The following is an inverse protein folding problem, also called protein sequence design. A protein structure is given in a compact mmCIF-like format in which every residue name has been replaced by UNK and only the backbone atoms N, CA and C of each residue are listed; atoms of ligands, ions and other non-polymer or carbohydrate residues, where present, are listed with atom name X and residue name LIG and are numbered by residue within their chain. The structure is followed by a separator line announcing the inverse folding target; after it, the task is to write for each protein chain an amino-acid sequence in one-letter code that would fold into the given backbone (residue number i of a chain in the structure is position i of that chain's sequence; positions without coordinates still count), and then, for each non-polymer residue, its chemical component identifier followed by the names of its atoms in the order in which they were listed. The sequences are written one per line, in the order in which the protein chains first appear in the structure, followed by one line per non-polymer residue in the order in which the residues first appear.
data_IF_144064702267
#
_entry.id   IF_144064702267
#
_cell.length_a   1.000
_cell.length_b   1.000
_cell.length_c   1.000
_cell.angle_alpha   90.00
_cell.angle_beta   90.00
_cell.angle_gamma   90.00
#
_symmetry.space_group_name_H-M   'P 1'
#
loop_
_entity.id
_entity.type
_entity.pdbx_description
1 polymer ?
#
# COMPACT_ATOMS: atom_id res chain seq x y z
N UNK A 1 -8.78 3.57 21.64
CA UNK A 1 -7.57 4.04 21.42
C UNK A 1 -6.94 5.19 20.25
N UNK A 2 -5.82 5.86 21.06
CA UNK A 2 -5.37 7.18 20.33
C UNK A 2 -4.39 6.23 19.26
N UNK A 3 -3.94 6.67 17.98
CA UNK A 3 -3.35 5.95 17.67
C UNK A 3 -2.78 7.12 16.24
N UNK A 4 -1.39 7.09 15.96
CA UNK A 4 -0.90 7.49 14.40
C UNK A 4 -0.73 6.74 13.16
N UNK A 5 -1.21 7.35 12.60
CA UNK A 5 -0.85 6.83 10.65
C UNK A 5 0.06 7.74 10.45
N UNK A 6 0.85 7.38 10.09
CA UNK A 6 2.03 8.01 9.32
C UNK A 6 1.97 8.02 7.83
N UNK A 7 1.89 8.61 6.93
CA UNK A 7 1.36 9.01 5.12
C UNK A 7 0.00 8.90 5.35
N UNK A 8 -0.63 9.46 6.11
CA UNK A 8 -1.65 9.46 6.59
C UNK A 8 -2.64 10.65 4.91
N UNK A 9 -2.03 10.98 4.50
CA UNK A 9 -2.71 11.75 3.05
C UNK A 9 -2.85 10.88 1.71
N UNK A 10 -1.98 9.96 1.82
CA UNK A 10 -1.21 9.44 0.83
C UNK A 10 -3.02 8.08 0.71
N UNK A 11 -2.80 7.32 -0.26
CA UNK A 11 -4.20 6.53 -0.70
C UNK A 11 -4.39 5.63 0.01
N UNK A 12 -3.80 4.84 1.00
CA UNK A 12 -3.94 3.69 1.67
C UNK A 12 -4.32 4.23 3.23
N UNK A 13 -2.89 5.46 3.32
CA UNK A 13 -3.21 6.04 4.99
C UNK A 13 -4.39 6.84 5.02
N UNK A 14 -5.07 7.59 4.03
CA UNK A 14 -6.62 8.26 4.25
C UNK A 14 -7.59 7.41 4.45
N UNK A 15 -7.62 6.21 3.55
CA UNK A 15 -8.64 5.00 3.81
C UNK A 15 -8.45 4.65 5.42
N UNK A 16 -7.44 4.49 5.62
CA UNK A 16 -7.12 3.83 7.11
C UNK A 16 -7.71 4.57 8.15
N UNK A 17 -7.52 5.80 7.79
CA UNK A 17 -7.70 7.24 8.82
C UNK A 17 -9.40 7.01 9.06
N UNK A 18 -10.03 7.23 7.71
CA UNK A 18 -11.27 6.96 7.63
C UNK A 18 -12.24 5.61 8.72
N UNK A 19 -11.22 4.54 8.34
CA UNK A 19 -12.06 3.07 8.89
C UNK A 19 -11.39 3.36 10.48
N UNK A 20 -10.31 4.23 10.94
CA UNK A 20 -9.88 3.81 12.35
C UNK A 20 -10.80 4.83 12.93
N UNK A 21 -11.07 5.96 12.09
CA UNK A 21 -12.65 6.87 13.33
C UNK A 21 -13.81 6.56 13.39
N UNK A 22 -14.06 5.82 12.41
CA UNK A 22 -15.44 4.88 12.45
C UNK A 22 -15.21 3.44 13.32
N UNK A 23 -14.60 3.56 13.74
CA UNK A 23 -14.25 2.48 14.54
C UNK A 23 -14.12 3.05 16.59
N UNK A 24 -14.28 4.50 16.43
CA UNK A 24 -14.36 4.97 17.49
C UNK A 24 -13.09 5.64 18.09
N UNK A 25 -12.20 5.31 17.18
CA UNK A 25 -10.68 5.76 17.57
C UNK A 25 -10.22 7.16 17.23
N UNK A 26 -9.09 7.76 18.28
CA UNK A 26 -8.77 9.12 17.84
C UNK A 26 -7.24 8.99 17.15
N UNK A 27 -7.65 9.75 16.06
CA UNK A 27 -6.49 9.21 15.08
C UNK A 27 -5.72 10.54 14.66
N UNK A 28 -4.06 10.55 15.00
CA UNK A 28 -3.27 11.68 14.28
C UNK A 28 -2.48 11.13 13.55
N UNK A 29 -2.92 11.78 11.94
CA UNK A 29 -2.78 11.68 11.07
C UNK A 29 -1.33 12.42 10.58
N UNK A 30 -0.55 11.73 9.96
CA UNK A 30 1.16 12.76 9.75
C UNK A 30 1.48 12.63 8.19
N UNK A 31 1.77 13.08 7.52
CA UNK A 31 2.45 13.51 5.82
C UNK A 31 3.14 14.46 5.68
N UNK A 32 4.00 14.54 4.85
CA UNK A 32 4.40 16.10 4.50
C UNK A 32 4.23 15.91 3.05
N UNK A 33 3.08 15.71 2.45
CA UNK A 33 2.61 15.68 0.78
C UNK A 33 3.83 15.31 0.19
N UNK A 34 4.52 15.01 -0.06
CA UNK A 34 5.31 14.55 -1.04
C UNK A 34 5.22 13.65 -1.84
N UNK A 35 4.19 12.42 -1.81
CA UNK A 35 3.32 11.76 -2.76
C UNK A 35 1.97 11.98 -2.21
N UNK A 36 1.38 12.51 -1.12
CA UNK A 36 0.12 12.20 -0.49
C UNK A 36 -0.46 13.86 -1.21
N UNK A 37 -2.00 13.36 -1.26
CA UNK A 37 -2.55 14.46 -1.61
C UNK A 37 -3.88 15.41 -0.38
N UNK A 38 -3.43 16.24 -0.31
CA UNK A 38 -4.14 17.32 0.96
C UNK A 38 -5.88 16.70 1.13
N UNK A 39 -6.27 16.74 -0.66
CA UNK A 39 -7.18 16.65 -0.39
C UNK A 39 -8.17 15.25 0.18
N UNK A 40 -7.02 14.28 0.14
CA UNK A 40 -7.45 13.06 0.74
C UNK A 40 -8.34 13.01 2.09
N UNK A 41 -7.14 14.75 3.03
CA UNK A 41 -7.82 14.58 4.44
C UNK A 41 -9.16 15.73 4.44
N UNK A 42 -9.54 16.32 4.01
CA UNK A 42 -10.59 17.94 3.36
C UNK A 42 -11.58 17.68 4.69
N UNK A 43 -12.38 16.02 4.15
CA UNK A 43 -13.42 15.81 4.58
C UNK A 43 -12.97 15.40 6.43
N UNK A 44 -12.04 15.23 6.77
CA UNK A 44 -11.39 14.87 8.31
C UNK A 44 -11.23 16.39 8.76
N UNK A 45 -10.88 17.39 8.70
CA UNK A 45 -10.44 18.93 8.85
C UNK A 45 -11.21 19.43 10.31
N UNK A 46 -12.61 18.99 10.52
CA UNK A 46 -13.03 19.37 11.16
C UNK A 46 -13.62 18.27 12.11
N UNK A 47 -13.01 16.86 12.20
CA UNK A 47 -13.81 15.65 12.29
C UNK A 47 -12.99 15.70 14.06
N UNK A 48 -13.97 15.67 15.25
CA UNK A 48 -13.35 15.73 16.29
C UNK A 48 -12.31 14.72 17.09
N UNK A 49 -11.94 14.23 16.25
CA UNK A 49 -11.36 12.85 16.84
C UNK A 49 -10.13 12.47 15.79
N UNK A 50 -10.23 13.80 14.85
CA UNK A 50 -8.50 13.87 13.91
C UNK A 50 -7.95 15.03 14.00
N UNK A 51 -6.11 14.61 13.97
CA UNK A 51 -5.53 15.81 14.41
C UNK A 51 -4.36 15.49 13.09
N UNK A 52 -4.42 16.50 12.31
CA UNK A 52 -3.20 16.60 11.53
C UNK A 52 -1.57 16.89 11.80
N UNK A 53 -0.58 16.63 11.53
CA UNK A 53 0.80 16.96 11.58
C UNK A 53 1.38 16.66 10.29
N UNK A 54 1.77 18.16 9.76
CA UNK A 54 2.48 18.27 8.79
C UNK A 54 4.20 18.04 9.05
N UNK A 55 4.81 16.43 8.51
CA UNK A 55 6.13 16.37 9.44
C UNK A 55 6.38 15.00 8.42
N UNK A 56 8.02 14.74 8.09
CA UNK A 56 8.82 14.35 7.58
C UNK A 56 9.15 13.08 8.06
N UNK A 57 8.32 12.01 8.32
CA UNK A 57 8.96 10.95 9.28
C UNK A 57 10.20 10.92 9.15
N UNK A 58 10.87 10.61 8.34
CA UNK A 58 12.62 10.60 8.42
C UNK A 58 12.90 11.84 9.65
N UNK A 59 12.49 12.85 9.81
CA UNK A 59 13.64 13.69 10.70
C UNK A 59 12.74 13.13 12.13
N UNK A 60 13.06 13.51 13.79
CA UNK A 60 12.63 12.99 14.94
C UNK A 60 11.06 13.22 14.73
N UNK A 61 10.56 12.34 15.21
CA UNK A 61 9.17 11.88 15.09
C UNK A 61 8.67 12.07 16.66
N UNK A 62 7.82 13.16 17.19
CA UNK A 62 7.14 12.99 18.53
C UNK A 62 5.52 13.54 18.44
N UNK A 63 4.87 12.51 18.97
CA UNK A 63 3.57 13.15 19.30
C UNK A 63 3.38 13.39 20.65
N UNK A 64 2.44 14.33 21.21
CA UNK A 64 2.30 15.11 22.32
C UNK A 64 1.14 13.84 22.91
N UNK A 65 1.06 13.91 24.09
CA UNK A 65 0.33 12.95 24.80
C UNK A 65 0.52 11.26 24.68
N UNK A 66 -0.19 10.15 25.46
CA UNK A 66 -0.78 9.20 24.88
C UNK A 66 -0.50 8.50 23.81
N UNK A 67 -0.17 7.06 22.97
CA UNK A 67 -0.39 6.72 22.08
C UNK A 67 -0.77 5.04 22.38
N UNK A 68 -1.25 4.78 21.65
CA UNK A 68 -1.53 2.98 21.69
C UNK A 68 -1.28 2.34 20.40
N UNK A 69 -1.04 3.07 19.51
CA UNK A 69 -0.82 2.48 18.12
C UNK A 69 -0.05 3.29 16.88
N UNK A 70 0.91 2.68 16.67
CA UNK A 70 1.63 3.22 15.31
C UNK A 70 1.38 2.57 13.97
N UNK A 71 0.73 3.57 12.85
CA UNK A 71 0.31 2.51 12.00
C UNK A 71 1.09 3.34 10.97
N UNK A 72 2.72 2.66 10.52
CA UNK A 72 4.05 3.21 9.84
C UNK A 72 3.59 3.05 8.16
N UNK A 73 2.75 3.84 7.53
CA UNK A 73 2.39 3.62 5.96
C UNK A 73 3.14 4.93 4.99
N UNK A 74 4.05 6.00 5.37
CA UNK A 74 4.69 6.70 4.83
C UNK A 74 5.81 6.15 4.21
N UNK A 75 5.95 6.26 3.08
CA UNK A 75 6.85 6.20 1.94
C UNK A 75 6.08 6.36 0.63
N UNK A 76 7.35 7.15 -0.65
CA UNK A 76 7.06 6.47 -1.88
C UNK A 76 6.73 4.93 -2.58
N UNK A 77 5.76 5.00 -2.80
CA UNK A 77 5.43 3.55 -3.13
C UNK A 77 4.69 2.85 -4.47
N UNK A 78 4.64 3.79 -5.54
CA UNK A 78 4.31 3.69 -7.01
C UNK A 78 5.55 4.05 -7.74
N UNK A 79 5.89 3.30 -8.51
CA UNK A 79 7.01 3.22 -9.36
C UNK A 79 6.83 4.23 -9.84
N UNK A 80 6.39 5.35 -10.35
CA UNK A 80 6.63 6.90 -10.51
C UNK A 80 7.80 7.26 -9.32
N UNK A 81 7.11 7.55 -7.78
CA UNK A 81 7.40 8.19 -7.07
C UNK A 81 9.10 7.70 -6.64
N UNK A 82 9.02 6.09 -6.33
CA UNK A 82 10.32 5.49 -5.92
C UNK A 82 11.56 5.98 -6.92
N UNK A 83 11.57 6.28 -8.11
CA UNK A 83 12.08 5.93 -9.40
C UNK A 83 12.74 7.77 -9.24
N UNK A 84 11.36 8.84 -8.83
CA UNK A 84 11.87 10.19 -8.59
C UNK A 84 12.52 10.22 -7.43
N UNK A 85 12.27 9.60 -6.39
CA UNK A 85 12.73 10.60 -5.31
C UNK A 85 13.15 8.82 -4.26
N UNK A 86 14.23 8.48 -5.17
CA UNK A 86 15.33 7.37 -4.70
C UNK A 86 16.13 7.55 -3.37
N UNK A 87 16.48 8.54 -3.09
CA UNK A 87 16.96 8.68 -1.66
C UNK A 87 16.36 8.89 -0.63
N UNK A 88 15.24 9.82 -1.01
CA UNK A 88 14.14 9.79 0.34
C UNK A 88 13.26 8.88 0.77
N UNK A 89 13.50 7.85 -0.55
CA UNK A 89 12.62 6.26 -0.47
C UNK A 89 13.31 5.55 0.47
N UNK A 90 14.98 5.93 0.34
CA UNK A 90 15.76 4.81 1.44
C UNK A 90 15.36 5.39 2.75
N UNK A 91 15.69 6.97 2.72
CA UNK A 91 15.69 7.42 4.09
C UNK A 91 14.64 6.99 4.71
N UNK A 92 13.17 7.28 3.97
CA UNK A 92 11.88 6.63 4.58
C UNK A 92 11.39 5.58 5.26
N UNK A 93 12.38 4.21 4.24
CA UNK A 93 12.31 2.85 4.85
C UNK A 93 13.52 2.28 5.84
N UNK A 94 14.50 3.53 5.71
CA UNK A 94 15.62 3.04 6.81
C UNK A 94 15.34 4.15 7.91
N UNK A 95 15.35 5.54 8.18
CA UNK A 95 15.33 6.70 9.02
C UNK A 95 14.30 6.99 9.76
N UNK A 96 13.26 6.36 8.42
CA UNK A 96 11.37 7.22 9.17
C UNK A 96 10.61 6.06 10.07
N UNK A 97 10.99 4.40 9.22
CA UNK A 97 10.84 2.84 10.16
C UNK A 97 11.81 3.20 11.57
N UNK A 98 12.75 3.53 11.90
CA UNK A 98 13.37 3.52 12.77
C UNK A 98 13.18 4.93 13.77
N UNK A 99 12.58 5.67 13.60
CA UNK A 99 11.88 6.77 13.84
C UNK A 99 10.46 6.62 14.65
N UNK A 100 10.19 6.03 13.59
CA UNK A 100 8.54 5.03 14.09
C UNK A 100 8.45 4.27 15.20
N UNK A 101 9.49 3.10 15.02
CA UNK A 101 9.47 2.12 16.04
C UNK A 101 10.19 2.60 17.23
N UNK A 102 11.02 3.81 17.04
CA UNK A 102 11.49 4.26 18.54
C UNK A 102 10.37 5.35 19.28
N UNK A 103 9.32 5.93 18.61
CA UNK A 103 8.51 6.67 19.18
C UNK A 103 7.49 5.45 19.50
N UNK A 104 6.90 4.30 18.92
CA UNK A 104 6.56 3.48 19.34
C UNK A 104 7.21 2.80 21.10
N UNK A 105 8.26 2.82 20.75
CA UNK A 105 8.70 1.91 22.01
C UNK A 105 9.10 2.95 23.35
N UNK A 106 8.43 4.25 22.99
CA UNK A 106 8.75 5.21 24.43
C UNK A 106 7.34 5.32 24.30
N UNK A 107 6.27 5.31 23.83
CA UNK A 107 5.37 5.52 23.89
C UNK A 107 3.94 4.09 24.56
N UNK A 108 4.95 2.79 24.78
CA UNK A 108 4.33 1.38 24.86
C UNK A 108 3.31 1.22 23.74
N UNK A 109 3.44 1.81 22.28
CA UNK A 109 2.46 1.50 21.79
C UNK A 109 2.96 0.35 20.79
N UNK A 110 1.91 -0.02 20.02
CA UNK A 110 2.01 -1.29 19.42
C UNK A 110 2.04 -0.68 18.16
N UNK A 111 3.32 -1.06 17.14
CA UNK A 111 3.48 -0.64 15.78
C UNK A 111 2.56 -1.97 14.48
N UNK A 112 2.44 -1.48 13.58
CA UNK A 112 2.33 -1.70 12.35
C UNK A 112 3.17 -1.37 11.25
N UNK A 113 3.55 -2.12 10.72
CA UNK A 113 4.53 -1.72 9.67
C UNK A 113 3.95 -2.29 8.19
N UNK A 114 3.78 -1.29 7.05
CA UNK A 114 3.54 -1.22 6.09
C UNK A 114 4.55 -2.42 5.30
N UNK A 115 4.34 -3.35 4.78
CA UNK A 115 5.58 -3.79 4.24
C UNK A 115 4.73 -4.17 3.46
N UNK A 116 5.05 -4.78 1.91
CA UNK A 116 5.12 -4.82 0.27
C UNK A 116 5.04 -6.08 -0.01
N UNK A 117 4.41 -6.63 -1.37
CA UNK A 117 4.51 -7.84 -1.87
C UNK A 117 5.97 -8.04 -2.54
N UNK A 118 6.53 -6.48 -2.98
CA UNK A 118 7.68 -5.49 -3.46
C UNK A 118 9.52 -7.00 -2.84
N UNK A 119 8.91 -7.39 -1.21
CA UNK A 119 9.95 -7.90 -0.51
C UNK A 119 10.14 -9.32 -1.64
N UNK A 120 9.27 -9.54 -2.37
CA UNK A 120 9.55 -11.11 -2.71
C UNK A 120 10.03 -10.88 -4.31
N UNK A 121 10.61 -9.69 -4.74
CA UNK A 121 11.15 -9.63 -6.17
C UNK A 121 10.61 -10.06 -7.32
N UNK A 122 11.24 -10.40 -8.11
CA UNK A 122 11.06 -11.86 -9.43
C UNK A 122 10.69 -13.25 -8.68
N UNK A 123 9.89 -13.50 -7.97
CA UNK A 123 9.47 -14.39 -7.57
C UNK A 123 9.54 -16.27 -7.92
N UNK A 124 10.50 -17.09 -7.34
CA UNK A 124 10.79 -18.16 -7.89
C UNK A 124 9.65 -19.26 -7.68
N UNK A 125 8.69 -18.38 -6.59
CA UNK A 125 7.92 -19.62 -6.34
C UNK A 125 6.48 -18.23 -5.95
N UNK A 126 5.62 -20.08 -6.62
CA UNK A 126 4.05 -19.25 -6.69
C UNK A 126 2.90 -20.00 -6.57
N UNK A 127 1.69 -19.77 -5.72
CA UNK A 127 1.76 -18.08 -4.97
C UNK A 127 2.81 -18.08 -3.91
N UNK A 128 2.90 -16.84 -3.84
CA UNK A 128 4.04 -16.38 -2.87
C UNK A 128 3.59 -16.47 -1.03
N UNK A 129 3.94 -17.62 -0.53
CA UNK A 129 3.87 -17.38 0.83
C UNK A 129 4.84 -17.24 1.70
N UNK A 130 4.71 -16.43 3.27
CA UNK A 130 5.51 -15.49 3.94
C UNK A 130 6.92 -16.15 4.16
N UNK A 131 7.00 -17.54 4.24
CA UNK A 131 8.11 -18.28 4.63
C UNK A 131 9.31 -18.15 2.91
N UNK A 132 8.57 -17.59 1.94
CA UNK A 132 9.65 -17.24 1.09
C UNK A 132 10.47 -16.06 1.72
N UNK A 133 11.78 -16.14 0.92
CA UNK A 133 12.63 -14.58 1.09
C UNK A 133 12.33 -13.63 0.04
N UNK A 134 12.25 -14.67 -0.95
CA UNK A 134 12.28 -13.38 -1.93
C UNK A 134 13.21 -13.63 -2.77
N UNK A 135 13.35 -13.35 -4.43
CA UNK A 135 13.99 -13.22 -5.42
C UNK A 135 14.28 -11.29 -5.54
N UNK A 136 15.04 -10.82 -4.90
CA UNK A 136 15.66 -9.41 -5.29
C UNK A 136 16.63 -8.79 -5.74
N UNK A 137 16.68 -8.18 -6.95
CA UNK A 137 17.97 -6.94 -7.46
C UNK A 137 18.34 -6.25 -7.03
N UNK A 138 19.28 -6.53 -5.75
CA UNK A 138 19.53 -5.18 -4.96
C UNK A 138 20.31 -3.77 -5.64
N UNK A 139 20.87 -4.30 -6.59
CA UNK A 139 21.41 -2.74 -7.54
C UNK A 139 20.62 -2.88 -8.28
N UNK A 140 19.34 -2.89 -8.95
CA UNK A 140 18.37 -2.90 -10.24
C UNK A 140 17.66 -1.56 -9.22
N UNK A 141 16.84 -0.73 -10.24
CA UNK A 141 16.70 0.15 -10.09
C UNK A 141 15.20 0.00 -9.09
N UNK A 142 14.59 -0.96 -9.24
CA UNK A 142 13.35 -1.13 -8.54
C UNK A 142 14.07 -1.75 -6.73
N UNK A 143 15.68 -1.68 -6.67
CA UNK A 143 16.17 -2.31 -5.30
C UNK A 143 16.05 -1.08 -4.33
N UNK A 144 16.05 0.14 -4.93
CA UNK A 144 15.08 1.15 -3.58
C UNK A 144 14.26 1.32 -3.03
N UNK A 145 12.96 0.88 -3.89
CA UNK A 145 11.92 0.50 -3.08
C UNK A 145 11.87 -0.79 -2.44
N UNK A 146 12.18 -2.33 -2.87
CA UNK A 146 12.55 -3.30 -2.63
C UNK A 146 13.46 -3.75 -1.29
N UNK A 147 14.84 -3.02 -1.51
CA UNK A 147 15.49 -3.15 -0.20
C UNK A 147 14.95 -1.81 0.97
N UNK A 148 14.50 -1.05 0.46
CA UNK A 148 13.98 0.12 1.93
C UNK A 148 12.88 -1.01 2.30
N UNK A 149 11.53 -1.79 1.97
CA UNK A 149 11.06 -2.53 2.96
C UNK A 149 11.55 -3.87 3.30
N UNK A 150 12.09 -4.53 2.68
CA UNK A 150 13.41 -5.59 3.54
C UNK A 150 13.82 -5.43 4.70
N UNK A 151 14.50 -4.00 4.71
CA UNK A 151 15.55 -3.61 5.79
C UNK A 151 14.20 -2.86 6.68
N UNK A 152 12.96 -2.47 6.48
CA UNK A 152 12.20 -1.94 7.14
C UNK A 152 11.20 -2.73 8.12
N UNK A 153 11.62 -4.44 7.63
CA UNK A 153 11.18 -5.69 8.35
C UNK A 153 12.27 -5.86 9.08
N UNK A 154 13.07 -5.74 8.74
CA UNK A 154 14.30 -6.42 9.50
C UNK A 154 14.72 -5.66 10.55
N UNK A 155 14.66 -4.24 10.34
CA UNK A 155 14.52 -3.42 11.59
C UNK A 155 13.22 -3.63 12.75
N UNK A 156 12.43 -3.87 12.09
CA UNK A 156 10.93 -3.64 13.12
C UNK A 156 11.19 -5.31 13.81
N UNK A 157 11.51 -6.17 13.17
CA UNK A 157 11.84 -7.61 13.78
C UNK A 157 12.94 -7.59 14.67
N UNK A 158 14.07 -6.63 14.36
CA UNK A 158 15.25 -6.20 15.49
C UNK A 158 14.65 -5.50 16.47
N UNK A 159 13.70 -4.55 16.35
CA UNK A 159 13.16 -4.04 18.14
C UNK A 159 11.86 -5.18 18.26
N UNK A 160 11.62 -5.73 17.61
CA UNK A 160 10.66 -7.45 18.39
C UNK A 160 11.59 -8.05 19.53
N UNK A 161 12.88 -8.61 18.66
CA UNK A 161 13.69 -9.04 19.37
C UNK A 161 14.19 -8.62 20.94
N UNK A 162 14.68 -7.40 20.61
CA UNK A 162 15.63 -6.93 21.43
C UNK A 162 14.71 -5.65 22.78
N UNK A 163 13.64 -5.71 22.45
CA UNK A 163 12.68 -4.52 23.24
C UNK A 163 11.10 -5.00 23.34
N UNK A 164 10.98 -6.65 22.76
CA UNK A 164 9.77 -6.86 23.07
C UNK A 164 8.68 -6.07 22.69
N UNK A 165 8.71 -4.83 21.66
CA UNK A 165 8.18 -4.26 21.16
C UNK A 165 6.58 -5.16 20.44
N UNK A 166 5.65 -4.89 20.80
CA UNK A 166 4.82 -5.28 20.24
C UNK A 166 4.50 -4.80 18.60
N UNK A 167 4.98 -5.59 17.62
CA UNK A 167 4.61 -5.13 16.31
C UNK A 167 3.55 -6.43 15.16
N UNK A 168 3.59 -5.42 14.13
CA UNK A 168 2.95 -6.63 13.13
C UNK A 168 3.76 -5.77 11.98
N UNK A 169 4.13 -7.12 10.77
CA UNK A 169 4.13 -6.55 9.13
C UNK A 169 3.27 -7.28 8.44
N UNK A 170 2.64 -6.09 7.79
CA UNK A 170 1.46 -6.32 6.70
C UNK A 170 2.06 -6.36 5.55
N UNK A 171 2.81 -7.28 4.87
CA UNK A 171 3.00 -7.39 3.25
C UNK A 171 1.61 -7.16 2.20
N UNK A 172 1.62 -5.85 1.93
CA UNK A 172 0.87 -5.38 1.12
C UNK A 172 1.11 -6.02 -0.87
N UNK A 173 -0.37 -6.67 -1.07
CA UNK A 173 -0.37 -6.73 -2.87
C UNK A 173 -0.67 -5.71 -3.04
N UNK A 174 -1.00 -6.21 -4.33
CA UNK A 174 -1.31 -5.01 -5.40
C UNK A 174 -2.53 -4.35 -4.89
N UNK A 175 -2.91 -2.93 -4.64
CA UNK A 175 -4.32 -2.71 -3.98
C UNK A 175 -4.93 -1.48 -4.80
N UNK A 176 -6.01 -1.60 -5.22
CA UNK A 176 -6.61 -0.17 -5.95
C UNK A 176 -7.79 0.17 -5.62
N UNK A 177 -8.40 1.43 -5.65
CA UNK A 177 -9.33 2.05 -5.51
C UNK A 177 -9.48 3.48 -5.35
N UNK A 178 -10.35 4.66 -4.97
CA UNK A 178 -10.77 5.45 -4.69
C UNK A 178 -9.17 6.36 -3.92
N UNK A 179 -8.60 7.51 -4.33
CA UNK A 179 -7.72 8.40 -3.93
C UNK A 179 -6.88 7.30 -4.62
N UNK A 180 -6.20 6.71 -5.25
CA UNK A 180 -5.24 6.37 -6.50
C UNK A 180 -5.05 7.83 -6.99
N UNK A 181 -3.66 8.32 -7.52
CA UNK A 181 -3.41 9.36 -7.77
C UNK A 181 -3.71 8.89 -9.39
N UNK A 182 -4.12 9.83 -10.60
CA UNK A 182 -3.92 9.52 -11.87
C UNK A 182 -3.04 9.19 -12.78
N UNK A 183 -2.00 9.55 -12.45
CA UNK A 183 -0.77 9.13 -12.53
C UNK A 183 0.45 8.73 -11.72
N UNK A 184 0.01 7.57 -11.13
CA UNK A 184 0.69 6.88 -9.96
C UNK A 184 1.52 5.84 -10.86
N UNK A 185 1.26 5.33 -12.19
CA UNK A 185 2.09 4.59 -12.55
C UNK A 185 1.65 3.11 -12.41
N UNK A 186 0.77 2.65 -11.82
CA UNK A 186 0.18 0.91 -11.55
C UNK A 186 -0.98 1.02 -12.54
N UNK A 187 -0.93 -0.39 -12.84
CA UNK A 187 -2.17 -0.37 -14.62
C UNK A 187 -3.46 -0.27 -13.97
N UNK A 188 -3.63 -0.41 -12.66
CA UNK A 188 -5.65 0.04 -12.92
C UNK A 188 -6.04 1.70 -12.64
N UNK A 189 -5.14 2.24 -12.55
CA UNK A 189 -5.24 3.84 -12.44
C UNK A 189 -4.88 4.33 -14.11
N UNK A 190 -3.91 4.00 -14.15
CA UNK A 190 -3.55 3.96 -15.66
C UNK A 190 -4.65 3.76 -16.79
N UNK A 191 -4.91 2.45 -16.74
CA UNK A 191 -5.92 2.03 -17.59
C UNK A 191 -7.21 2.54 -17.41
N UNK A 192 -7.95 2.95 -16.24
CA UNK A 192 -9.02 3.85 -15.80
C UNK A 192 -8.86 5.22 -16.53
N UNK A 193 -8.05 5.99 -16.65
CA UNK A 193 -7.46 7.11 -16.81
C UNK A 193 -7.72 7.26 -18.20
N UNK A 194 -6.24 6.54 -18.96
CA UNK A 194 -6.42 6.55 -19.98
C UNK A 194 -8.10 6.25 -20.97
N UNK A 195 -8.56 4.87 -20.62
CA UNK A 195 -9.90 5.03 -21.02
C UNK A 195 -10.92 6.28 -21.09
N UNK A 196 -11.21 6.80 -19.82
CA UNK A 196 -12.35 7.87 -18.86
C UNK A 196 -11.34 8.69 -20.45
N UNK A 197 -10.40 9.08 -20.75
CA UNK A 197 -9.34 10.52 -21.74
C UNK A 197 -10.10 10.31 -23.19
N UNK A 198 -9.52 8.58 -23.53
CA UNK A 198 -10.03 8.21 -25.04
C UNK A 198 -8.80 7.92 -25.65
N UNK A 199 -7.95 7.81 -24.69
CA UNK A 199 -6.19 7.81 -24.99
C UNK A 199 -6.12 6.29 -25.37
N UNK A 200 -5.48 5.44 -25.84
CA UNK A 200 -4.57 4.21 -26.07
C UNK A 200 -4.31 3.65 -24.89
N UNK A 201 -4.89 2.54 -24.46
CA UNK A 201 -4.18 1.66 -23.01
C UNK A 201 -2.85 0.93 -23.21
N UNK A 202 -1.97 1.84 -22.88
CA UNK A 202 -0.45 1.10 -22.34
C UNK A 202 -0.29 -0.69 -21.69
N UNK A 203 -0.57 -1.67 -22.22
CA UNK A 203 -0.13 -2.96 -21.81
C UNK A 203 1.50 -3.10 -22.11
N UNK A 204 2.37 -3.35 -21.04
CA UNK A 204 3.36 -3.59 -21.11
C UNK A 204 3.80 -5.36 -21.43
N UNK A 205 4.91 -5.69 -22.75
CA UNK A 205 4.73 -7.14 -22.80
C UNK A 205 3.63 -7.21 -23.42
N UNK A 206 3.33 -8.71 -23.66
CA UNK A 206 1.99 -8.91 -24.62
C UNK A 206 0.66 -9.34 -23.64
N UNK A 207 0.84 -8.71 -22.06
CA UNK A 207 -0.48 -8.46 -21.60
C UNK A 207 -0.41 -9.89 -21.06
N UNK A 208 0.20 -10.96 -21.33
CA UNK A 208 0.14 -11.99 -20.92
C UNK A 208 0.64 -12.29 -18.96
N UNK A 209 1.56 -11.73 -18.77
CA UNK A 209 1.83 -11.23 -17.27
C UNK A 209 0.41 -11.37 -16.39
N UNK A 210 0.27 -12.04 -15.11
CA UNK A 210 -0.50 -12.02 -14.22
C UNK A 210 -0.14 -11.03 -13.17
N UNK A 211 -1.30 -10.64 -12.26
CA UNK A 211 -1.57 -9.96 -11.54
C UNK A 211 -2.75 -10.29 -10.40
N UNK A 212 -2.94 -10.18 -9.06
CA UNK A 212 -3.84 -10.62 -8.19
C UNK A 212 -4.01 -8.53 -7.79
N UNK A 213 -5.49 -8.28 -7.40
CA UNK A 213 -5.98 -6.70 -7.20
C UNK A 213 -6.59 -7.04 -6.03
N UNK A 214 -6.47 -6.27 -4.88
CA UNK A 214 -7.29 -6.16 -3.92
C UNK A 214 -7.78 -5.00 -3.93
N UNK A 215 -9.45 -4.79 -3.20
CA UNK A 215 -9.96 -3.53 -3.15
C UNK A 215 -9.71 -2.65 -2.22
N UNK A 216 -9.59 -1.62 -1.84
CA UNK A 216 -8.73 -1.08 -0.39
C UNK A 216 -9.47 -1.23 0.56
N UNK A 217 -10.67 -1.29 0.40
CA UNK A 217 -11.66 -1.48 1.83
C UNK A 217 -11.66 -3.06 2.27
N UNK A 218 -11.34 -4.21 1.88
CA UNK A 218 -11.20 -5.28 1.84
C UNK A 218 -9.03 -4.96 2.72
N UNK A 219 -8.34 -4.51 2.39
CA UNK A 219 -7.10 -4.37 2.43
C UNK A 219 -7.31 -3.65 3.66
N UNK A 220 -8.23 -2.66 3.95
CA UNK A 220 -7.92 -1.61 5.12
C UNK A 220 -8.25 -2.47 6.16
N UNK A 221 -9.54 -3.41 6.03
CA UNK A 221 -10.15 -4.18 6.63
C UNK A 221 -9.24 -5.50 7.28
N UNK A 222 -8.25 -5.58 6.57
CA UNK A 222 -7.31 -6.56 6.51
C UNK A 222 -6.00 -6.52 7.66
N UNK A 223 -5.99 -4.98 7.38
CA UNK A 223 -4.88 -4.30 8.36
C UNK A 223 -5.20 -4.13 9.64
N UNK A 224 -6.59 -3.38 9.63
CA UNK A 224 -7.30 -3.43 11.27
C UNK A 224 -7.28 -4.88 12.03
N UNK A 225 -7.72 -5.76 11.45
CA UNK A 225 -7.41 -7.11 11.84
C UNK A 225 -5.95 -7.78 12.16
N UNK A 226 -5.23 -7.67 11.30
CA UNK A 226 -3.43 -7.96 11.45
C UNK A 226 -3.27 -6.97 13.28
N UNK A 227 -3.23 -5.77 13.12
CA UNK A 227 -3.01 -4.64 14.14
C UNK A 227 -3.45 -4.98 15.45
N UNK A 228 -5.40 -5.41 15.39
CA UNK A 228 -5.70 -6.26 16.41
C UNK A 228 -5.44 -7.83 17.19
N UNK A 229 -5.47 -8.85 15.88
CA UNK A 229 -5.05 -9.91 16.44
C UNK A 229 -4.09 -10.29 15.87
N UNK A 230 -3.09 -9.41 14.77
CA UNK A 230 -2.01 -10.89 14.03
C UNK A 230 -1.05 -10.83 15.35
N UNK A 231 0.22 -11.57 15.14
CA UNK A 231 1.56 -11.79 15.47
C UNK A 231 2.73 -11.17 15.18
N UNK A 232 3.72 -10.99 15.28
CA UNK A 232 4.69 -9.83 14.96
C UNK A 232 5.33 -10.44 13.60
N UNK A 233 4.70 -11.76 13.01
CA UNK A 233 5.54 -12.10 11.90
C UNK A 233 4.89 -11.89 11.03
N UNK A 234 5.15 -11.55 9.60
CA UNK A 234 4.84 -10.81 8.58
C UNK A 234 3.70 -11.80 8.10
N UNK A 235 2.50 -10.83 7.22
CA UNK A 235 1.23 -11.52 7.18
C UNK A 235 1.32 -10.93 5.85
N UNK A 236 0.44 -12.20 4.37
CA UNK A 236 0.28 -11.00 3.15
C UNK A 236 -1.07 -10.60 3.10
N UNK A 237 -1.13 -10.19 3.18
CA UNK A 237 -2.52 -8.89 2.59
C UNK A 237 -2.51 -8.65 1.23
N UNK A 238 -3.79 -9.52 0.66
CA UNK A 238 -4.47 -9.10 -0.77
C UNK A 238 -4.89 -10.34 -1.17
N UNK A 239 -5.82 -10.15 -2.87
CA UNK A 239 -6.42 -10.72 -3.17
C UNK A 239 -5.51 -12.08 -3.78
N UNK A 240 -6.04 -13.38 -3.84
CA UNK A 240 -5.51 -14.59 -4.27
C UNK A 240 -5.45 -14.70 -6.10
N UNK A 241 -7.29 -14.03 -6.34
CA UNK A 241 -7.37 -13.65 -7.47
C UNK A 241 -6.88 -13.71 -8.32
N UNK A 242 -6.18 -14.55 -9.37
CA UNK A 242 -5.03 -13.46 -10.83
C UNK A 242 -5.80 -13.68 -12.04
N UNK A 243 -5.84 -12.23 -12.81
CA UNK A 243 -6.15 -11.72 -13.82
C UNK A 243 -4.57 -11.16 -14.89
N UNK A 244 -5.05 -11.87 -15.82
CA UNK A 244 -3.77 -11.11 -16.72
C UNK A 244 -4.06 -9.80 -16.96
N UNK A 245 -2.75 -9.14 -17.43
CA UNK A 245 -2.69 -7.69 -17.44
C UNK A 245 -3.79 -7.27 -19.02
N UNK A 246 -3.74 -7.78 -19.73
CA UNK A 246 -4.62 -7.87 -21.01
C UNK A 246 -6.06 -7.93 -20.74
N UNK A 247 -6.28 -9.18 -19.80
CA UNK A 247 -8.03 -8.93 -19.38
C UNK A 247 -8.63 -7.73 -18.30
N UNK A 248 -7.33 -7.22 -17.51
CA UNK A 248 -8.30 -6.20 -17.01
C UNK A 248 -7.99 -4.90 -17.72
N UNK A 249 -7.55 -4.64 -19.22
CA UNK A 249 -7.52 -3.76 -19.79
C UNK A 249 -8.88 -4.03 -20.86
N UNK A 250 -9.18 -5.34 -21.22
CA UNK A 250 -10.46 -5.21 -21.63
C UNK A 250 -11.91 -5.17 -20.76
N UNK A 251 -11.19 -5.49 -19.67
CA UNK A 251 -12.46 -5.09 -18.89
C UNK A 251 -12.78 -3.74 -18.16
N UNK A 252 -11.75 -2.73 -18.04
CA UNK A 252 -11.88 -1.52 -17.98
C UNK A 252 -12.88 -0.96 -19.40
N UNK A 253 -12.10 -1.50 -20.57
CA UNK A 253 -12.81 -0.64 -21.51
C UNK A 253 -14.16 -1.01 -21.94
N UNK A 254 -14.49 -2.33 -21.62
CA UNK A 254 -16.51 -2.72 -21.30
C UNK A 254 -16.80 -1.53 -20.19
N UNK A 255 -16.08 -1.90 -18.89
CA UNK A 255 -17.19 -0.55 -17.93
C UNK A 255 -16.75 0.86 -18.12
N UNK A 256 -15.69 1.18 -18.94
CA UNK A 256 -15.95 2.80 -19.14
C UNK A 256 -16.88 3.14 -20.30
N UNK A 257 -17.35 2.01 -20.97
CA UNK A 257 -17.92 1.94 -22.38
C UNK A 257 -16.70 2.54 -23.25
N UNK A 258 -15.47 2.68 -23.36
CA UNK A 258 -14.56 3.62 -23.86
C UNK A 258 -14.27 2.91 -24.92
N UNK A 259 -14.21 3.45 -26.32
CA UNK A 259 -13.87 3.23 -27.63
C UNK A 259 -12.37 2.86 -27.87
N UNK A 260 -11.51 3.15 -26.90
CA UNK A 260 -9.45 3.51 -26.77
C UNK A 260 -9.17 1.87 -27.59
N UNK A 261 -8.36 2.38 -28.43
CA UNK A 261 -7.27 0.97 -28.01
C UNK A 261 -6.38 0.40 -27.07
N UNK A 262 -5.74 -0.32 -27.62
CA UNK A 262 -4.58 -0.87 -26.81
C UNK A 262 -3.28 -0.87 -27.29
N UNK A 263 -2.41 -0.61 -26.75
CA UNK A 263 -0.94 -0.30 -27.28
C UNK A 263 0.13 -1.35 -26.54
N UNK A 264 0.58 -1.52 -27.49
CA UNK A 264 2.05 -2.48 -26.74
C UNK A 264 3.09 -1.79 -26.17
N UNK A 265 3.47 -2.14 -25.47
CA UNK A 265 5.16 -1.48 -25.28
C UNK A 265 6.26 -2.43 -24.43
N UNK A 266 7.43 -2.20 -24.29
CA UNK A 266 8.49 -2.94 -23.83
C UNK A 266 8.09 -3.38 -22.09
N UNK A 267 8.42 -4.31 -21.93
CA UNK A 267 8.23 -4.37 -20.47
C UNK A 267 9.73 -3.35 -19.66
N UNK A 268 9.24 -3.13 -18.63
CA UNK A 268 9.83 -2.20 -17.50
C UNK A 268 10.93 -3.46 -16.65
N UNK A 269 12.44 -2.94 -16.68
CA UNK A 269 13.47 -3.92 -16.38
C UNK A 269 13.01 -3.89 -15.00
N UNK A 270 13.67 -5.80 -14.65
CA UNK A 270 13.02 -6.24 -13.20
C UNK A 270 11.51 -6.30 -12.65
N UNK A 271 10.51 -5.91 -13.48
CA UNK A 271 9.52 -5.82 -13.60
C UNK A 271 8.97 -7.48 -13.27
N UNK A 272 7.99 -7.64 -12.14
CA UNK A 272 7.67 -9.51 -11.98
C UNK A 272 6.75 -9.86 -13.07
N UNK A 273 7.08 -11.22 -13.34
CA UNK A 273 6.07 -12.11 -14.22
C UNK A 273 5.19 -12.08 -13.83
N UNK A 274 5.32 -12.94 -12.30
CA UNK A 274 3.72 -13.06 -11.57
C UNK A 274 4.06 -12.75 -10.28
N UNK A 275 2.65 -12.74 -9.59
CA UNK A 275 2.15 -12.01 -8.18
C UNK A 275 1.18 -12.12 -7.66
N UNK A 276 1.12 -13.49 -6.88
CA UNK A 276 -0.21 -14.07 -6.13
C UNK A 276 -0.10 -14.27 -4.74
N UNK A 277 -0.87 -13.69 -3.86
CA UNK A 277 -0.68 -13.98 -2.45
C UNK A 277 -1.11 -15.20 -1.77
N UNK A 278 -0.06 -16.25 -1.23
CA UNK A 278 -0.71 -16.50 -0.16
C UNK A 278 -1.17 -16.49 0.87
N UNK A 279 -2.96 -16.68 1.19
CA UNK A 279 -3.52 -15.89 2.03
C UNK A 279 -3.72 -16.60 3.57
N UNK A 280 -3.55 -17.67 3.25
CA UNK A 280 -3.98 -18.78 4.66
C UNK A 280 -3.48 -18.23 5.69
N UNK A 281 -2.37 -17.42 6.03
CA UNK A 281 -2.11 -17.29 7.47
C UNK A 281 -2.91 -16.18 7.79
N UNK A 282 -3.25 -15.25 6.74
CA UNK A 282 -4.64 -14.17 7.08
C UNK A 282 -5.68 -15.06 7.52
N UNK A 283 -6.40 -15.87 6.27
CA UNK A 283 -7.15 -16.65 7.04
C UNK A 283 -7.53 -17.24 7.94
N UNK A 284 -6.46 -18.12 8.95
CA UNK A 284 -6.24 -18.70 9.95
C UNK A 284 -6.20 -17.71 10.80
N UNK A 285 -4.97 -16.83 11.20
CA UNK A 285 -4.68 -15.50 12.24
C UNK A 285 -6.07 -14.78 12.30
N UNK A 286 -6.49 -14.39 10.97
CA UNK A 286 -7.42 -13.04 10.94
C UNK A 286 -8.25 -13.04 10.87
N UNK A 287 -9.30 -14.27 10.66
CA UNK A 287 -10.34 -15.07 9.87
C UNK A 287 -10.80 -14.00 9.17
N UNK A 288 -9.68 -13.68 7.85
CA UNK A 288 -10.10 -12.25 6.58
C UNK A 288 -9.70 -12.68 5.46
N UNK A 289 -10.42 -12.96 4.35
CA UNK A 289 -10.18 -12.84 2.86
C UNK A 289 -10.52 -11.42 2.57
N UNK A 290 -10.46 -11.59 1.30
CA UNK A 290 -10.97 -10.13 0.12
C UNK A 290 -12.53 -10.68 -0.16
N UNK A 291 -13.33 -9.68 -0.05
CA UNK A 291 -14.71 -10.07 -0.42
C UNK A 291 -15.11 -9.20 -1.74
N UNK A 292 -14.63 -7.73 -2.28
CA UNK A 292 -14.64 -7.45 -3.48
C UNK A 292 -14.54 -7.59 -4.24
N UNK A 293 -15.17 -7.90 -5.62
CA UNK A 293 -14.94 -8.75 -6.97
C UNK A 293 -14.13 -7.71 -7.89
N UNK A 294 -13.65 -7.97 -8.94
CA UNK A 294 -12.58 -7.29 -9.36
C UNK A 294 -13.84 -5.88 -9.96
N UNK A 295 -14.66 -6.66 -10.56
CA UNK A 295 -15.41 -5.89 -11.59
C UNK A 295 -16.15 -4.79 -10.61
N UNK A 296 -16.69 -5.15 -9.27
CA UNK A 296 -17.45 -3.93 -8.43
C UNK A 296 -16.44 -2.74 -7.98
N UNK A 297 -15.11 -3.45 -7.44
CA UNK A 297 -13.83 -2.71 -7.26
C UNK A 297 -13.94 -1.36 -8.36
N UNK A 298 -13.32 -2.17 -9.20
CA UNK A 298 -13.53 -1.17 -10.77
C UNK A 298 -14.47 0.11 -10.92
N UNK A 299 -15.43 -0.66 -10.96
CA UNK A 299 -16.98 0.40 -11.32
C UNK A 299 -16.49 2.02 -9.99
N UNK A 300 -16.58 1.16 -8.84
CA UNK A 300 -16.82 2.01 -7.39
C UNK A 300 -15.42 3.21 -8.15
N UNK A 301 -13.92 2.59 -8.51
CA UNK A 301 -12.94 3.11 -8.72
C UNK A 301 -13.04 4.34 -9.99
N UNK A 302 -13.45 3.63 -11.09
CA UNK A 302 -14.00 4.57 -12.41
C UNK A 302 -14.62 5.54 -12.09
N UNK A 303 -15.94 5.38 -11.36
CA UNK A 303 -17.06 6.08 -10.82
C UNK A 303 -16.05 7.67 -10.06
N UNK A 304 -15.20 7.40 -8.68
CA UNK A 304 -14.07 8.61 -8.69
C UNK A 304 -13.53 9.49 -9.38
N UNK A 305 -12.57 8.30 -10.74
CA UNK A 305 -11.82 9.00 -11.67
C UNK A 305 -12.58 9.66 -12.34
N UNK A 306 -13.98 9.68 -13.01
CA UNK A 306 -15.11 10.40 -13.54
C UNK A 306 -15.35 11.52 -13.04
N UNK A 307 -15.47 11.54 -11.56
CA UNK A 307 -15.60 13.03 -11.00
C UNK A 307 -14.46 13.99 -10.47
N UNK A 308 -13.04 13.37 -11.16
CA UNK A 308 -12.04 13.68 -10.68
C UNK A 308 -11.22 14.42 -11.77
N UNK A 309 -11.47 13.69 -13.02
CA UNK A 309 -11.37 14.24 -14.83
C UNK A 309 -12.25 15.18 -15.15
N UNK A 310 -13.71 14.73 -14.92
CA UNK A 310 -14.66 15.89 -15.62
C UNK A 310 -15.03 16.88 -14.43
#
# INVERSE_FOLDING_TARGET
MRVLVTGAAGFLGSHLCDRLLALGHRVVGMDNFSTGNKANLDHLKSHPNFQFILHDVANFVEVQGPLEGVFHFASPASPVDYLELPIQTLKVGSLGTHKALGLAKAKGARLLLASTSEVYGDPLVHPQPESYWGNVNPVGPRGVYDEAKRFAEALTMAYHRAHELDTRIARIFNTYGPRMRPHDGRVVSNFIVQALKGEPLTVYGDGSQTRSFCYVDDLVEGIVRLFERGSPEPTNLGNPDEFRVRQLADLVLQLTGSASSITVEPLPTDDPKVRQPDIQRAREALGWEPKVSLEDGLRRTIEYFRGLLG
#
